data_IF_024985327864
#
_entry.id   IF_024985327864
#
_cell.length_a   1.000
_cell.length_b   1.000
_cell.length_c   1.000
_cell.angle_alpha   90.00
_cell.angle_beta   90.00
_cell.angle_gamma   90.00
#
_symmetry.space_group_name_H-M   'P 1'
#
loop_
_entity.id
_entity.type
_entity.pdbx_description
1 polymer ?
#
# COMPACT_ATOMS: atom_id res chain seq x y z
N UNK A 1 14.64 -16.13 18.91
CA UNK A 1 15.35 -15.43 17.77
C UNK A 1 14.20 -14.69 17.32
N UNK A 2 13.05 -14.51 16.32
CA UNK A 2 12.56 -13.59 15.83
C UNK A 2 12.45 -12.04 16.85
N UNK A 3 12.60 -12.24 18.11
CA UNK A 3 11.78 -11.47 19.08
C UNK A 3 12.66 -10.23 19.20
N UNK A 4 13.86 -10.15 18.80
CA UNK A 4 15.02 -9.44 18.51
C UNK A 4 14.74 -8.50 18.13
N UNK A 5 14.15 -8.64 16.81
CA UNK A 5 13.78 -8.06 15.31
C UNK A 5 12.75 -6.68 15.87
N UNK A 6 11.83 -7.18 16.89
CA UNK A 6 10.56 -6.50 17.28
C UNK A 6 11.20 -4.87 18.04
N UNK A 7 10.22 -4.28 17.73
CA UNK A 7 10.85 -2.72 18.06
C UNK A 7 10.61 -1.70 17.52
N UNK A 8 10.84 -0.36 17.95
CA UNK A 8 11.27 0.68 17.55
C UNK A 8 12.35 0.89 16.27
N UNK A 9 12.15 1.85 15.27
CA UNK A 9 12.80 1.75 13.95
C UNK A 9 12.72 3.27 13.42
N UNK A 10 13.03 4.67 14.92
CA UNK A 10 12.92 5.68 14.24
C UNK A 10 13.87 6.32 12.86
N UNK A 11 14.67 5.57 12.62
CA UNK A 11 14.84 5.71 11.11
C UNK A 11 14.30 6.06 9.72
N UNK A 12 13.49 5.25 10.26
CA UNK A 12 12.30 5.55 9.07
C UNK A 12 10.96 6.75 9.15
N UNK A 13 11.68 7.46 10.50
CA UNK A 13 10.85 8.94 10.64
C UNK A 13 11.73 9.58 9.64
N UNK A 14 12.85 9.37 9.43
CA UNK A 14 14.20 9.94 8.23
C UNK A 14 13.13 9.71 6.56
N UNK A 15 13.30 8.48 6.28
CA UNK A 15 12.49 8.03 5.20
C UNK A 15 10.80 8.41 4.72
N UNK A 16 10.15 8.55 6.06
CA UNK A 16 9.27 9.63 5.78
C UNK A 16 9.23 10.90 5.70
N UNK A 17 10.50 11.74 6.23
CA UNK A 17 10.25 12.92 6.00
C UNK A 17 10.84 12.98 4.37
N UNK A 18 11.92 12.76 3.78
CA UNK A 18 12.48 12.34 2.69
C UNK A 18 11.59 12.00 1.28
N UNK A 19 10.26 10.74 1.38
CA UNK A 19 9.43 10.76 0.41
C UNK A 19 8.57 12.00 0.74
N UNK A 20 8.18 12.51 1.88
CA UNK A 20 7.18 14.05 1.78
C UNK A 20 7.86 15.05 1.03
N UNK A 21 9.08 15.57 1.31
CA UNK A 21 10.51 16.37 1.15
C UNK A 21 9.57 16.55 -0.55
N UNK A 22 10.46 14.94 -1.12
CA UNK A 22 10.37 14.70 -2.51
C UNK A 22 9.44 14.84 -3.35
N UNK A 23 7.82 13.99 -3.24
CA UNK A 23 6.19 14.31 -3.20
C UNK A 23 6.42 16.30 -3.47
N UNK A 24 6.50 16.60 -2.41
CA UNK A 24 6.62 18.37 -2.70
C UNK A 24 7.32 19.00 -3.69
N UNK A 25 8.66 18.53 -3.54
CA UNK A 25 9.66 19.16 -4.61
C UNK A 25 9.78 18.65 -6.14
N UNK A 26 9.06 17.52 -6.12
CA UNK A 26 8.30 17.21 -7.81
C UNK A 26 7.02 17.79 -7.79
N UNK A 27 6.66 17.96 -7.30
CA UNK A 27 5.29 18.46 -7.28
C UNK A 27 5.36 20.12 -7.69
N UNK A 28 6.50 20.88 -6.90
CA UNK A 28 6.72 22.62 -7.10
C UNK A 28 7.55 22.61 -8.24
N UNK A 29 8.04 21.45 -8.97
CA UNK A 29 8.99 21.60 -9.91
C UNK A 29 8.23 21.88 -11.15
N UNK A 30 6.82 21.33 -10.94
CA UNK A 30 5.67 21.09 -12.35
C UNK A 30 4.95 22.27 -11.70
N UNK A 31 5.34 22.62 -11.11
CA UNK A 31 4.28 24.29 -11.34
C UNK A 31 4.00 25.10 -12.33
N UNK A 32 5.37 24.95 -13.67
CA UNK A 32 4.99 25.81 -15.23
C UNK A 32 5.36 24.82 -16.04
N UNK A 33 5.05 23.45 -15.80
CA UNK A 33 5.12 22.60 -16.64
C UNK A 33 3.82 22.26 -18.03
N UNK A 34 3.75 21.66 -18.49
CA UNK A 34 2.36 21.48 -19.13
C UNK A 34 1.71 20.16 -18.67
N UNK A 35 0.74 20.58 -19.28
CA UNK A 35 -0.45 19.27 -18.48
C UNK A 35 0.03 17.51 -18.89
N UNK A 36 0.72 16.99 -19.84
CA UNK A 36 0.71 16.14 -20.22
C UNK A 36 2.43 15.66 -19.31
N UNK A 37 3.04 16.44 -18.68
CA UNK A 37 4.27 16.15 -18.44
C UNK A 37 3.77 16.08 -16.66
N UNK A 38 2.51 17.15 -15.99
CA UNK A 38 1.94 16.51 -14.64
C UNK A 38 1.27 15.47 -14.91
N UNK A 39 0.69 14.56 -15.67
CA UNK A 39 0.23 13.43 -15.86
C UNK A 39 0.91 12.14 -15.53
N UNK A 40 2.36 12.05 -16.45
CA UNK A 40 3.30 11.27 -17.31
C UNK A 40 4.29 11.40 -15.48
N UNK A 41 4.31 12.80 -14.71
CA UNK A 41 5.28 12.53 -13.54
C UNK A 41 4.14 11.85 -12.03
N UNK A 42 3.25 12.63 -12.54
CA UNK A 42 2.20 11.93 -11.43
C UNK A 42 2.47 9.99 -11.37
N UNK A 43 2.11 9.47 -13.00
CA UNK A 43 2.35 8.35 -13.20
C UNK A 43 3.74 7.69 -12.65
N UNK A 44 4.68 8.00 -13.51
CA UNK A 44 6.27 7.53 -13.15
C UNK A 44 6.66 7.88 -12.04
N UNK A 45 6.59 8.95 -11.45
CA UNK A 45 6.87 9.36 -10.37
C UNK A 45 6.06 9.16 -8.76
N UNK A 46 5.05 10.06 -8.88
CA UNK A 46 4.00 10.06 -7.73
C UNK A 46 3.32 8.86 -7.54
N UNK A 47 3.20 7.79 -8.45
CA UNK A 47 2.43 6.58 -7.89
C UNK A 47 3.38 5.45 -8.05
N UNK A 48 5.21 6.09 -7.90
CA UNK A 48 6.47 5.11 -7.54
C UNK A 48 6.39 5.50 -6.36
N UNK A 49 6.36 6.55 -5.64
CA UNK A 49 6.51 7.12 -4.57
C UNK A 49 5.62 6.54 -3.39
N UNK A 50 4.47 6.44 -4.26
CA UNK A 50 3.15 6.23 -3.18
C UNK A 50 3.23 4.94 -2.57
N UNK A 51 3.76 3.34 -3.40
CA UNK A 51 4.49 2.73 -2.21
C UNK A 51 4.78 2.48 -1.33
N UNK A 52 6.33 3.73 -1.54
CA UNK A 52 7.16 3.64 -0.41
C UNK A 52 6.08 4.99 0.56
N UNK A 53 5.76 5.44 0.51
CA UNK A 53 4.96 6.23 1.33
C UNK A 53 3.85 5.47 1.89
N UNK A 54 3.03 4.61 1.31
CA UNK A 54 2.29 3.90 2.36
C UNK A 54 3.07 2.44 3.19
N UNK A 55 3.57 2.28 2.71
CA UNK A 55 4.63 1.38 3.37
C UNK A 55 5.02 1.82 5.07
N UNK A 56 5.35 3.13 5.11
CA UNK A 56 6.07 3.96 5.87
C UNK A 56 4.54 4.20 6.83
N UNK A 57 3.42 4.59 6.19
CA UNK A 57 2.38 4.63 6.98
C UNK A 57 1.96 3.50 7.54
N UNK A 58 1.96 2.27 6.82
CA UNK A 58 1.60 1.20 7.50
C UNK A 58 2.34 0.56 8.80
N UNK A 59 3.88 0.95 8.18
CA UNK A 59 4.62 0.21 9.32
C UNK A 59 4.41 1.34 10.89
N UNK A 60 3.86 2.94 10.83
CA UNK A 60 3.61 3.75 11.31
C UNK A 60 2.01 3.71 12.32
N UNK A 61 1.45 2.59 11.71
CA UNK A 61 -0.27 2.09 12.10
C UNK A 61 0.12 1.07 13.40
N UNK A 62 1.25 -0.11 13.20
CA UNK A 62 2.01 -0.79 13.46
C UNK A 62 2.88 -0.25 15.06
N UNK A 63 3.01 0.60 15.00
CA UNK A 63 3.92 1.45 15.79
C UNK A 63 5.12 1.24 16.05
N UNK A 64 5.67 0.53 14.70
CA UNK A 64 7.03 0.20 14.29
C UNK A 64 7.90 1.82 14.43
N UNK A 65 7.77 2.81 13.96
CA UNK A 65 8.44 3.67 14.04
C UNK A 65 9.05 4.41 15.63
N UNK A 66 8.34 4.99 16.14
CA UNK A 66 8.44 5.09 17.57
C UNK A 66 8.14 4.49 18.52
N UNK A 67 7.91 3.16 18.51
CA UNK A 67 7.59 2.22 19.38
C UNK A 67 6.03 2.90 20.00
N UNK A 68 5.49 1.94 20.68
CA UNK A 68 3.94 1.78 21.31
C UNK A 68 4.55 2.71 22.87
N UNK A 69 5.65 3.18 22.99
CA UNK A 69 5.97 4.27 24.28
C UNK A 69 5.03 5.90 23.42
N UNK A 70 5.30 6.19 22.76
CA UNK A 70 5.38 7.16 21.39
C UNK A 70 4.07 6.75 20.56
N UNK A 71 2.58 6.44 21.17
CA UNK A 71 1.88 6.18 19.88
C UNK A 71 0.76 7.32 19.43
N UNK A 72 1.27 8.86 19.66
CA UNK A 72 1.03 9.89 19.29
C UNK A 72 1.59 10.29 18.21
N UNK A 73 3.26 9.93 18.26
CA UNK A 73 4.12 10.51 17.26
C UNK A 73 3.81 10.13 16.10
N UNK A 74 3.62 8.26 16.39
CA UNK A 74 3.32 7.57 15.16
C UNK A 74 2.05 7.70 14.83
N UNK A 75 1.27 8.25 15.70
CA UNK A 75 -0.72 8.73 15.06
C UNK A 75 -0.55 9.54 14.05
N UNK A 76 0.82 11.08 14.52
CA UNK A 76 1.53 12.44 13.78
C UNK A 76 1.68 11.88 12.56
N UNK A 77 2.69 11.28 12.48
CA UNK A 77 3.46 10.97 11.32
C UNK A 77 2.75 9.90 10.09
N UNK A 78 1.89 9.45 10.48
CA UNK A 78 1.34 8.77 9.78
C UNK A 78 -0.19 9.03 9.14
N UNK A 79 -0.38 10.05 9.88
CA UNK A 79 -1.28 11.61 9.38
C UNK A 79 -1.15 12.14 8.20
N UNK A 80 0.13 13.07 8.58
CA UNK A 80 1.50 13.39 7.30
C UNK A 80 1.58 12.42 6.12
N UNK A 81 1.72 11.17 6.71
CA UNK A 81 2.02 10.05 5.67
C UNK A 81 0.78 9.96 4.59
N UNK A 82 0.17 9.80 5.46
CA UNK A 82 -1.68 9.64 4.56
C UNK A 82 -2.25 10.73 3.77
N UNK A 83 -1.74 11.88 3.79
CA UNK A 83 -2.49 13.17 3.02
C UNK A 83 -1.76 12.98 1.40
N UNK A 84 -0.59 12.86 1.51
CA UNK A 84 -0.07 12.77 -0.34
C UNK A 84 -0.35 11.71 -0.75
N UNK A 85 -1.04 10.29 -0.03
CA UNK A 85 -0.77 9.29 -0.44
C UNK A 85 -2.13 9.18 -0.56
N UNK A 86 -3.20 10.04 -0.26
CA UNK A 86 -4.99 9.70 -0.36
C UNK A 86 -5.39 8.59 0.09
N UNK A 87 -4.50 8.18 1.15
CA UNK A 87 -4.77 6.66 2.07
C UNK A 87 -4.95 7.82 3.87
N UNK A 88 -6.05 8.12 3.73
CA UNK A 88 -6.41 8.99 5.19
C UNK A 88 -6.15 8.04 6.27
N UNK A 89 -5.23 8.50 7.20
CA UNK A 89 -5.36 7.93 8.73
C UNK A 89 -6.41 7.26 9.52
N UNK A 90 -6.71 8.21 9.85
CA UNK A 90 -7.65 8.46 10.82
C UNK A 90 -8.84 7.95 10.78
N UNK A 91 -9.24 7.57 11.76
CA UNK A 91 -10.87 6.69 12.04
C UNK A 91 -11.55 5.85 10.42
N UNK A 92 -10.99 4.85 10.69
CA UNK A 92 -11.12 3.87 10.29
C UNK A 92 -10.15 3.01 9.47
N UNK A 93 -9.05 3.54 9.07
CA UNK A 93 -8.26 2.85 8.29
C UNK A 93 -7.29 2.03 9.12
N UNK A 94 -6.39 2.71 10.09
CA UNK A 94 -5.48 1.73 10.94
C UNK A 94 -6.60 0.79 11.74
N UNK A 95 -8.24 0.84 12.02
CA UNK A 95 -8.66 0.11 12.71
C UNK A 95 -9.01 -0.79 11.60
N UNK A 96 -9.52 -0.85 10.08
CA UNK A 96 -9.50 -1.88 9.25
C UNK A 96 -8.69 -2.75 9.04
N UNK A 97 -7.50 -2.28 8.63
CA UNK A 97 -5.73 -2.54 8.97
C UNK A 97 -5.69 -3.57 10.03
N UNK A 98 -6.23 -2.83 11.22
CA UNK A 98 -5.71 -3.91 12.21
C UNK A 98 -7.02 -5.48 12.54
N UNK A 99 -7.81 -4.44 12.17
CA UNK A 99 -8.58 -6.28 11.88
C UNK A 99 -8.80 -7.03 10.76
N UNK A 100 -7.76 -6.58 9.51
CA UNK A 100 -7.68 -7.58 8.35
C UNK A 100 -6.40 -7.97 9.23
N UNK A 101 -5.67 -7.69 9.71
CA UNK A 101 -4.02 -8.73 10.60
C UNK A 101 -4.77 -9.86 11.51
N UNK A 102 -6.04 -8.95 12.05
CA UNK A 102 -6.67 -10.40 13.37
C UNK A 102 -7.64 -11.03 12.88
N UNK A 103 -8.02 -10.69 11.62
CA UNK A 103 -9.31 -11.65 10.98
C UNK A 103 -8.74 -11.80 8.89
N UNK A 104 -7.35 -12.52 9.13
CA UNK A 104 -7.02 -12.76 7.80
C UNK A 104 -7.68 -13.81 7.11
N UNK A 105 -8.28 -13.34 5.64
CA UNK A 105 -9.35 -14.10 5.45
C UNK A 105 -10.67 -14.82 5.88
N UNK A 106 -10.42 -14.39 7.08
CA UNK A 106 -11.96 -14.25 7.82
C UNK A 106 -13.21 -13.83 7.04
N UNK A 107 -14.16 -14.43 6.53
CA UNK A 107 -15.65 -13.71 5.55
C UNK A 107 -15.99 -12.93 6.29
N UNK A 108 -16.38 -11.47 6.07
CA UNK A 108 -17.42 -10.61 6.96
C UNK A 108 -16.97 -9.81 7.57
N UNK A 109 -15.03 -10.40 8.20
CA UNK A 109 -14.50 -9.92 9.07
C UNK A 109 -13.10 -9.04 8.56
N UNK A 110 -12.51 -9.93 7.69
CA UNK A 110 -11.35 -9.30 6.85
C UNK A 110 -11.82 -7.72 6.53
N UNK A 111 -11.40 -6.78 6.41
CA UNK A 111 -11.68 -5.05 5.93
C UNK A 111 -11.08 -5.25 4.01
N UNK A 112 -9.84 -6.45 4.01
CA UNK A 112 -9.61 -5.92 2.70
C UNK A 112 -9.48 -7.43 1.73
N UNK A 113 -10.64 -8.31 2.57
CA UNK A 113 -11.21 -9.23 1.36
C UNK A 113 -11.96 -8.81 0.01
N UNK A 114 -12.06 -9.18 -0.85
CA UNK A 114 -12.73 -9.24 -2.09
C UNK A 114 -14.51 -9.49 -1.62
N UNK A 115 -15.41 -8.40 -1.95
CA UNK A 115 -17.19 -9.15 -1.76
C UNK A 115 -17.28 -9.82 -3.10
N UNK A 116 -18.29 -10.48 -2.81
CA UNK A 116 -18.66 -11.62 -3.98
C UNK A 116 -19.10 -10.99 -5.18
N UNK A 117 -19.20 -9.50 -5.05
CA UNK A 117 -19.63 -8.76 -6.40
C UNK A 117 -18.09 -8.99 -7.20
N UNK A 118 -17.33 -8.19 -6.37
CA UNK A 118 -15.85 -7.95 -6.96
C UNK A 118 -15.04 -9.60 -7.80
N UNK A 119 -15.21 -10.63 -7.32
CA UNK A 119 -15.40 -11.74 -7.04
C UNK A 119 -15.74 -12.63 -8.70
N UNK A 120 -17.38 -12.24 -8.38
CA UNK A 120 -18.18 -12.60 -9.60
C UNK A 120 -17.49 -11.57 -10.85
N UNK A 121 -16.93 -10.38 -10.70
CA UNK A 121 -16.70 -9.52 -11.46
C UNK A 121 -14.92 -9.64 -12.85
N UNK A 122 -14.46 -10.13 -11.24
CA UNK A 122 -12.90 -10.66 -11.79
C UNK A 122 -13.01 -11.99 -12.68
N UNK A 123 -14.09 -12.94 -12.56
CA UNK A 123 -13.93 -14.08 -13.57
C UNK A 123 -14.07 -13.93 -14.83
N UNK A 124 -14.30 -12.53 -15.39
CA UNK A 124 -13.94 -11.66 -16.69
C UNK A 124 -12.63 -11.39 -16.87
N UNK A 125 -11.98 -11.02 -18.10
CA UNK A 125 -10.95 -9.99 -17.99
C UNK A 125 -11.38 -8.53 -18.10
N UNK A 126 -12.22 -8.45 -19.15
CA UNK A 126 -12.87 -6.88 -18.27
C UNK A 126 -12.79 -6.41 -16.89
N UNK A 127 -13.60 -7.40 -16.48
CA UNK A 127 -13.91 -6.96 -15.14
C UNK A 127 -13.11 -6.89 -14.53
N UNK A 128 -11.87 -7.57 -14.80
CA UNK A 128 -10.45 -7.47 -13.65
C UNK A 128 -9.93 -6.07 -13.95
N UNK A 129 -9.89 -5.41 -15.11
CA UNK A 129 -9.73 -4.56 -15.70
C UNK A 129 -10.57 -3.41 -15.00
N UNK A 130 -11.66 -3.64 -15.68
CA UNK A 130 -12.82 -2.34 -14.10
C UNK A 130 -12.56 -2.39 -13.03
N UNK A 131 -11.84 -3.36 -12.20
CA UNK A 131 -11.83 -3.94 -10.89
C UNK A 131 -10.48 -2.74 -10.63
N UNK A 132 -9.29 -3.04 -11.39
CA UNK A 132 -8.20 -2.03 -11.47
C UNK A 132 -8.35 -1.30 -11.47
N UNK A 133 -9.03 -0.08 -12.30
CA UNK A 133 -9.16 0.91 -12.56
C UNK A 133 -10.21 1.86 -11.40
N UNK A 134 -11.01 0.96 -11.28
CA UNK A 134 -12.36 1.75 -10.98
C UNK A 134 -11.96 1.39 -9.12
N UNK A 135 -11.63 0.58 -8.44
CA UNK A 135 -11.72 0.29 -7.08
C UNK A 135 -10.90 1.29 -6.46
N UNK A 136 -9.45 2.10 -6.59
CA UNK A 136 -9.21 2.94 -6.17
C UNK A 136 -9.78 3.86 -6.05
N UNK A 137 -10.75 4.67 -6.99
CA UNK A 137 -11.83 5.53 -7.63
C UNK A 137 -12.72 5.53 -6.20
N UNK A 138 -13.53 4.29 -6.42
CA UNK A 138 -14.63 4.06 -4.92
C UNK A 138 -13.75 4.48 -4.38
N UNK A 139 -13.22 3.25 -3.34
CA UNK A 139 -12.37 3.70 -2.30
C UNK A 139 -12.01 4.69 -1.68
N UNK A 140 -11.49 5.85 -2.76
CA UNK A 140 -11.43 7.31 -2.57
C UNK A 140 -12.66 8.12 -2.57
N UNK A 141 -13.71 7.86 -2.90
CA UNK A 141 -14.79 8.37 -2.93
C UNK A 141 -15.32 7.79 -1.77
N UNK A 142 -15.58 6.79 -1.05
CA UNK A 142 -15.84 5.93 0.11
C UNK A 142 -15.16 6.58 1.60
N UNK A 143 -14.01 7.39 1.28
CA UNK A 143 -12.92 7.91 1.82
C UNK A 143 -13.58 9.54 2.58
N UNK A 144 -13.82 9.90 1.46
CA UNK A 144 -14.16 11.27 1.63
C UNK A 144 -15.57 12.02 2.18
N UNK A 145 -16.24 10.94 2.22
CA UNK A 145 -17.56 10.69 2.76
C UNK A 145 -17.20 10.88 4.65
N UNK A 146 -16.17 10.54 5.43
CA UNK A 146 -15.85 11.09 6.51
C UNK A 146 -15.09 11.93 6.33
N UNK A 147 -16.17 13.21 7.25
CA UNK A 147 -15.51 14.56 7.38
C UNK A 147 -13.98 14.75 7.56
N UNK A 148 -13.37 14.28 8.82
CA UNK A 148 -11.30 14.03 9.03
C UNK A 148 -10.94 13.46 7.77
N UNK A 149 -11.17 12.42 6.79
CA UNK A 149 -10.20 12.13 5.97
C UNK A 149 -10.70 13.52 4.94
N UNK A 150 -12.15 13.90 4.39
CA UNK A 150 -11.96 15.43 3.54
C UNK A 150 -11.36 16.28 4.34
N UNK A 151 -11.41 16.80 5.20
CA UNK A 151 -10.27 17.51 6.07
C UNK A 151 -8.88 17.78 5.49
N UNK A 152 -8.05 16.61 5.83
CA UNK A 152 -7.45 16.04 5.48
C UNK A 152 -6.68 16.33 4.40
N UNK A 153 -7.54 15.72 3.19
CA UNK A 153 -7.87 15.75 1.92
C UNK A 153 -7.62 17.75 1.51
N UNK A 154 -8.68 18.30 1.88
CA UNK A 154 -8.75 19.58 1.56
C UNK A 154 -7.10 20.29 1.95
N UNK A 155 -6.44 20.09 3.11
CA UNK A 155 -5.56 21.06 3.87
C UNK A 155 -4.27 20.17 2.82
N UNK A 156 -4.34 19.10 2.16
CA UNK A 156 -3.09 19.00 1.40
C UNK A 156 -3.46 19.66 0.23
N UNK A 157 -4.79 19.62 -0.75
CA UNK A 157 -5.11 20.71 -1.38
C UNK A 157 -4.64 21.77 -1.82
N UNK A 158 -5.08 22.66 -0.60
CA UNK A 158 -5.13 23.86 -0.48
C UNK A 158 -3.65 24.04 -0.03
N UNK A 159 -2.71 23.25 0.81
CA UNK A 159 -1.44 23.27 0.92
C UNK A 159 -0.52 23.07 -0.70
N UNK A 160 -1.27 22.46 -1.39
CA UNK A 160 -0.26 21.84 -2.75
C UNK A 160 -1.04 23.21 -3.53
N UNK A 161 -1.48 23.69 -3.47
CA UNK A 161 -2.21 25.18 -4.32
C UNK A 161 -1.13 26.42 -3.80
N UNK A 162 -0.96 26.57 -2.83
CA UNK A 162 -0.66 27.44 -2.35
C UNK A 162 0.90 27.53 -2.57
N UNK A 163 1.43 25.87 -2.33
CA UNK A 163 3.16 25.74 -2.90
C UNK A 163 3.45 25.97 -4.73
N UNK A 164 2.51 25.62 -5.02
CA UNK A 164 2.44 25.33 -6.70
C UNK A 164 1.48 25.79 -7.78
N UNK A 165 0.40 26.24 -7.27
CA UNK A 165 -0.51 25.82 -7.89
C UNK A 165 -1.34 24.85 -8.34
N UNK A 166 -2.07 24.75 -9.48
CA UNK A 166 -2.56 23.53 -9.92
C UNK A 166 -2.15 22.42 -10.13
N UNK A 167 -1.23 22.78 -11.14
CA UNK A 167 -0.22 21.83 -11.55
C UNK A 167 0.78 20.87 -10.30
N UNK A 168 0.78 21.25 -9.32
CA UNK A 168 1.29 20.83 -8.22
C UNK A 168 0.15 19.79 -7.14
N UNK A 169 -0.75 20.69 -7.17
CA UNK A 169 -2.54 19.77 -6.53
C UNK A 169 -2.53 18.76 -7.50
N UNK A 170 -2.92 18.94 -9.03
CA UNK A 170 -2.83 17.68 -9.58
C UNK A 170 -2.07 16.87 -9.40
N UNK A 171 -0.45 16.87 -9.70
CA UNK A 171 0.58 15.72 -9.10
C UNK A 171 0.75 15.30 -7.83
N UNK A 172 0.09 15.64 -6.82
CA UNK A 172 -0.11 15.27 -5.42
C UNK A 172 -1.52 14.08 -5.45
N UNK A 173 -2.15 14.51 -6.20
CA UNK A 173 -3.83 14.03 -6.17
C UNK A 173 -3.83 12.59 -7.27
N UNK A 174 -3.48 12.90 -8.47
CA UNK A 174 -3.48 11.97 -9.62
C UNK A 174 -2.21 10.96 -8.87
N UNK A 175 -0.98 11.10 -8.51
CA UNK A 175 -0.31 9.87 -8.43
C UNK A 175 -0.32 8.98 -7.61
N UNK A 176 -1.18 8.89 -6.17
CA UNK A 176 -1.88 8.04 -5.61
C UNK A 176 -2.87 6.80 -6.00
N UNK A 177 -3.88 8.12 -7.23
CA UNK A 177 -4.72 7.55 -7.82
C UNK A 177 -4.23 6.29 -8.74
N UNK A 178 -2.90 6.78 -9.67
CA UNK A 178 -2.60 6.50 -10.91
C UNK A 178 -1.62 5.04 -10.13
N UNK A 179 -0.32 5.15 -8.81
CA UNK A 179 -0.21 4.55 -8.45
C UNK A 179 -0.71 2.77 -8.25
N UNK A 180 -2.01 3.25 -7.88
CA UNK A 180 -3.20 1.93 -7.49
C UNK A 180 -3.59 0.89 -8.15
N UNK A 181 -3.62 1.54 -9.37
CA UNK A 181 -4.33 1.15 -11.23
C UNK A 181 -3.27 0.52 -11.58
N UNK A 182 -3.04 0.43 -12.93
CA UNK A 182 -2.23 -0.51 -14.01
C UNK A 182 -1.24 0.61 -13.77
N UNK A 183 -0.17 0.25 -12.51
CA UNK A 183 1.10 0.55 -12.14
C UNK A 183 1.88 -0.68 -11.42
N UNK A 184 2.93 -1.11 -11.56
CA UNK A 184 3.40 -2.07 -11.29
C UNK A 184 3.36 -2.37 -9.58
N UNK A 185 3.63 -1.14 -8.98
CA UNK A 185 3.02 -0.75 -7.60
C UNK A 185 1.99 -1.14 -6.85
N UNK A 186 1.20 -0.71 -7.67
CA UNK A 186 -0.76 -0.82 -7.41
C UNK A 186 -0.65 -2.52 -7.26
N UNK A 187 0.03 -3.06 -8.08
CA UNK A 187 0.04 -4.79 -8.42
C UNK A 187 0.69 -5.45 -7.09
N UNK A 188 2.11 -4.45 -6.50
CA UNK A 188 1.99 -5.05 -4.81
C UNK A 188 0.51 -5.06 -4.42
N UNK A 189 -0.55 -4.16 -3.86
CA UNK A 189 -1.26 -4.75 -3.05
C UNK A 189 -2.09 -6.14 -3.61
N UNK A 190 -2.25 -6.21 -4.82
CA UNK A 190 -2.80 -6.94 -5.49
C UNK A 190 -2.52 -8.08 -5.48
N UNK A 191 -1.28 -8.57 -5.23
CA UNK A 191 -0.55 -9.77 -5.26
C UNK A 191 -0.38 -10.38 -3.78
N UNK A 192 -0.20 -9.42 -3.17
CA UNK A 192 -0.36 -9.48 -1.61
C UNK A 192 -1.34 -10.11 -0.75
N UNK A 193 -2.80 -9.40 -1.19
CA UNK A 193 -4.07 -9.66 -1.09
C UNK A 193 -4.49 -10.82 -1.66
N UNK A 194 -3.87 -11.73 -2.79
CA UNK A 194 -4.25 -12.77 -2.75
C UNK A 194 -4.33 -13.81 -2.41
N UNK A 195 -4.83 -15.05 -2.27
CA UNK A 195 -4.50 -16.05 -1.94
C UNK A 195 -3.53 -16.82 -2.58
N UNK A 196 -2.69 -17.07 -1.90
CA UNK A 196 -1.23 -18.59 -2.75
C UNK A 196 -1.76 -19.82 -3.49
N UNK A 197 -1.25 -20.02 -4.14
CA UNK A 197 -1.14 -21.32 -5.11
C UNK A 197 -1.86 -22.46 -4.17
N UNK A 198 -3.02 -22.58 -4.49
CA UNK A 198 -3.55 -23.83 -3.72
C UNK A 198 -3.98 -23.40 -2.55
N UNK A 199 -4.30 -22.26 -1.95
CA UNK A 199 -4.45 -21.53 -0.90
C UNK A 199 -3.87 -21.98 0.32
N UNK A 200 -2.48 -21.95 0.19
CA UNK A 200 -1.61 -22.68 0.91
C UNK A 200 -1.14 -21.69 1.80
N UNK A 201 -1.52 -20.31 1.52
CA UNK A 201 -1.40 -19.06 2.21
C UNK A 201 -2.90 -17.84 1.80
N UNK A 202 -3.16 -17.67 2.50
CA UNK A 202 -4.46 -16.13 2.85
C UNK A 202 -3.76 -14.88 2.07
N UNK A 203 -2.48 -14.28 1.94
CA UNK A 203 -1.51 -13.64 1.81
C UNK A 203 -0.69 -14.16 1.09
N UNK A 204 0.44 -13.52 0.10
CA UNK A 204 1.31 -13.70 -0.36
C UNK A 204 2.64 -13.05 -0.47
N UNK A 205 4.15 -13.56 -0.59
CA UNK A 205 5.06 -12.76 -0.24
C UNK A 205 5.51 -12.63 -1.86
N UNK A 206 6.29 -11.35 -1.61
CA UNK A 206 7.20 -10.82 -2.88
C UNK A 206 8.64 -11.02 -2.37
N UNK A 207 9.23 -11.53 -3.20
CA UNK A 207 10.93 -11.87 -2.79
C UNK A 207 11.92 -11.03 -4.11
N UNK A 208 11.28 -10.87 -4.99
CA UNK A 208 11.78 -9.30 -5.75
C UNK A 208 12.53 -8.30 -6.05
N UNK A 209 13.01 -8.08 -7.09
CA UNK A 209 14.17 -6.94 -6.36
C UNK A 209 14.03 -5.74 -6.21
N UNK A 210 13.06 -5.37 -6.12
CA UNK A 210 12.35 -3.99 -6.18
C UNK A 210 11.92 -3.98 -4.41
N UNK A 211 11.83 -5.18 -4.25
CA UNK A 211 11.66 -5.03 -2.41
C UNK A 211 12.24 -4.31 -1.29
N UNK A 212 13.65 -4.31 -1.83
CA UNK A 212 14.31 -3.61 -1.05
C UNK A 212 14.01 -1.96 -1.44
N UNK A 213 13.43 -1.38 -2.45
CA UNK A 213 13.47 0.10 -2.30
C UNK A 213 12.20 0.47 -1.86
N UNK A 214 11.35 -0.60 -1.65
CA UNK A 214 9.92 -0.50 -0.33
C UNK A 214 10.22 -1.16 1.06
N UNK A 215 11.39 -1.03 1.24
CA UNK A 215 11.29 -1.37 2.61
C UNK A 215 11.25 -2.76 3.11
N UNK A 216 11.49 -3.49 2.12
CA UNK A 216 11.44 -4.85 2.50
C UNK A 216 9.79 -5.40 2.71
N UNK A 217 8.93 -4.06 2.51
CA UNK A 217 7.25 -4.25 2.79
C UNK A 217 6.79 -6.08 2.22
N UNK A 218 7.26 -6.44 0.91
CA UNK A 218 6.93 -7.44 0.68
C UNK A 218 6.84 -8.85 0.96
N UNK A 219 7.56 -9.09 2.18
CA UNK A 219 8.09 -10.11 3.16
C UNK A 219 6.94 -10.08 3.47
N UNK A 220 5.18 -10.24 2.86
CA UNK A 220 3.81 -10.03 3.50
C UNK A 220 3.61 -11.12 4.45
N UNK A 221 3.41 -12.23 4.34
CA UNK A 221 3.83 -13.63 4.93
C UNK A 221 4.08 -13.32 6.76
N UNK A 222 5.44 -12.64 6.63
CA UNK A 222 6.30 -12.29 7.83
C UNK A 222 5.58 -11.54 8.43
N UNK A 223 5.52 -10.50 7.86
CA UNK A 223 4.58 -9.18 8.30
C UNK A 223 3.20 -9.44 8.52
N UNK A 224 2.47 -10.08 8.44
CA UNK A 224 1.28 -10.47 9.17
C UNK A 224 1.50 -11.40 10.71
N UNK A 225 2.22 -12.08 10.24
CA UNK A 225 3.00 -13.00 11.43
C UNK A 225 3.47 -11.99 12.54
N UNK A 226 4.11 -11.41 12.39
CA UNK A 226 4.77 -10.31 13.11
C UNK A 226 5.08 -9.07 12.90
N UNK A 227 2.99 -8.19 13.04
CA UNK A 227 3.50 -7.05 12.44
C UNK A 227 4.16 -5.89 13.33
N UNK A 228 4.83 -6.41 14.40
CA UNK A 228 5.72 -5.44 15.45
C UNK A 228 7.12 -5.38 15.47
N UNK A 229 7.35 -6.17 13.76
CA UNK A 229 8.37 -5.69 13.16
C UNK A 229 8.91 -4.82 12.17
N UNK A 230 9.77 -4.03 12.44
CA UNK A 230 9.75 -3.13 11.45
C UNK A 230 9.83 -3.01 9.85
N UNK A 231 9.16 -2.73 8.92
CA UNK A 231 9.19 -3.73 7.15
C UNK A 231 10.80 -3.37 6.80
N UNK A 232 12.05 -2.82 6.96
CA UNK A 232 13.07 -2.88 6.78
C UNK A 232 13.81 -3.95 7.28
N UNK A 233 13.39 -5.11 8.51
CA UNK A 233 13.77 -5.93 9.30
C UNK A 233 13.24 -7.62 8.82
N UNK A 234 12.50 -6.92 8.21
CA UNK A 234 11.04 -8.48 7.73
C UNK A 234 12.01 -9.94 6.91
N UNK A 235 13.13 -8.98 6.18
CA UNK A 235 13.40 -10.01 5.61
C UNK A 235 14.53 -11.31 6.41
N UNK A 236 15.20 -10.28 7.77
CA UNK A 236 15.82 -11.11 8.38
C UNK A 236 14.84 -11.89 9.41
N UNK A 237 13.46 -12.00 9.65
CA UNK A 237 12.50 -12.83 9.91
C UNK A 237 12.55 -14.37 9.04
N UNK A 238 12.63 -14.67 8.20
CA UNK A 238 12.46 -15.51 6.96
C UNK A 238 14.09 -16.00 7.23
N UNK A 239 15.25 -15.34 7.50
CA UNK A 239 16.42 -15.43 8.00
C UNK A 239 16.57 -16.46 9.39
N UNK A 240 15.72 -16.03 10.34
CA UNK A 240 16.11 -16.33 11.59
C UNK A 240 14.60 -17.72 11.78
N UNK A 241 13.79 -18.02 10.91
CA UNK A 241 13.02 -18.93 10.84
C UNK A 241 12.75 -19.70 9.30
N UNK A 242 13.52 -20.11 8.43
CA UNK A 242 13.87 -20.77 7.85
C UNK A 242 12.99 -21.69 6.96
N UNK A 243 12.91 -22.59 8.41
CA UNK A 243 11.97 -23.61 8.31
C UNK A 243 10.54 -23.44 8.07
N UNK A 244 9.86 -22.27 8.53
CA UNK A 244 8.32 -21.75 8.17
C UNK A 244 8.40 -20.86 6.63
N UNK A 245 9.59 -20.46 6.84
CA UNK A 245 9.39 -19.20 5.37
C UNK A 245 9.74 -19.47 3.85
N UNK A 246 10.87 -20.26 3.90
CA UNK A 246 12.15 -20.50 2.60
C UNK A 246 11.38 -21.66 2.01
N UNK A 247 10.17 -22.01 2.36
CA UNK A 247 9.51 -22.94 1.16
C UNK A 247 7.98 -22.22 0.70
N UNK A 248 7.93 -20.93 1.00
CA UNK A 248 6.78 -20.11 1.39
C UNK A 248 6.31 -20.03 -0.55
N UNK A 249 5.12 -19.99 -1.06
CA UNK A 249 5.07 -19.86 -2.50
C UNK A 249 5.25 -18.19 -2.44
N UNK A 250 5.89 -17.63 -3.48
CA UNK A 250 6.18 -16.05 -3.51
C UNK A 250 5.89 -15.71 -5.26
N UNK A 251 6.13 -14.45 -5.24
CA UNK A 251 6.63 -14.01 -7.02
C UNK A 251 7.82 -12.84 -6.62
N UNK A 252 8.01 -12.65 -7.28
CA UNK A 252 9.21 -12.14 -8.26
C UNK A 252 9.46 -10.93 -9.02
N UNK A 253 7.90 -10.79 -8.97
CA UNK A 253 7.39 -9.20 -10.32
C UNK A 253 6.20 -9.18 -9.98
N UNK A 254 5.85 -7.95 -9.35
CA UNK A 254 5.05 -7.39 -9.63
C UNK A 254 4.04 -7.07 -10.69
N UNK A 255 4.82 -6.67 -11.77
CA UNK A 255 4.83 -6.61 -13.03
C UNK A 255 3.94 -7.78 -13.62
N UNK A 256 4.84 -8.62 -13.74
CA UNK A 256 4.24 -10.28 -14.02
C UNK A 256 3.30 -10.66 -12.66
N UNK A 257 3.31 -10.10 -12.08
CA UNK A 257 1.77 -10.85 -11.28
C UNK A 257 0.33 -10.04 -11.59
N UNK A 258 0.78 -8.53 -11.96
CA UNK A 258 -0.36 -7.75 -12.83
C UNK A 258 -0.89 -8.15 -14.25
N UNK A 259 -0.03 -9.18 -14.43
CA UNK A 259 -0.46 -9.41 -15.81
C UNK A 259 -1.49 -10.57 -15.72
N UNK A 260 -0.18 -11.46 -15.21
CA UNK A 260 -1.31 -12.45 -14.66
C UNK A 260 -2.77 -12.57 -14.16
N UNK A 261 -2.91 -11.68 -13.38
CA UNK A 261 -4.16 -11.52 -12.73
C UNK A 261 -5.05 -10.78 -14.21
N UNK A 262 -4.78 -10.08 -14.72
CA UNK A 262 -5.58 -9.45 -15.83
C UNK A 262 -5.88 -10.47 -17.01
N UNK A 263 -5.00 -11.10 -17.29
CA UNK A 263 -4.77 -12.29 -18.37
C UNK A 263 -5.70 -13.64 -17.93
N UNK A 264 -5.61 -13.67 -16.24
CA UNK A 264 -6.05 -15.11 -15.20
C UNK A 264 -5.06 -15.94 -15.94
N UNK A 265 -4.03 -16.08 -16.08
CA UNK A 265 -3.16 -16.97 -16.06
C UNK A 265 -3.15 -17.49 -14.80
N UNK A 266 -3.09 -16.85 -13.88
CA UNK A 266 -3.10 -17.49 -12.53
C UNK A 266 -4.47 -17.30 -11.59
N UNK A 267 -5.05 -18.28 -11.29
CA UNK A 267 -6.53 -18.23 -10.83
C UNK A 267 -6.53 -18.05 -9.60
N UNK A 268 -5.88 -18.29 -8.79
CA UNK A 268 -5.78 -17.66 -7.37
C UNK A 268 -5.28 -16.43 -6.69
N UNK A 269 -5.14 -15.58 -7.47
CA UNK A 269 -5.45 -14.23 -7.83
C UNK A 269 -7.17 -13.58 -7.92
N UNK A 270 -7.98 -14.73 -7.70
CA UNK A 270 -9.25 -14.41 -8.05
C UNK A 270 -10.26 -14.55 -7.55
N UNK A 271 -9.83 -15.80 -6.72
CA UNK A 271 -11.02 -17.04 -6.01
C UNK A 271 -10.00 -17.77 -5.51
N UNK A 272 -10.73 -17.29 -3.91
CA UNK A 272 -10.45 -18.88 -2.69
C UNK A 272 -11.33 -19.94 -3.67
N UNK A 273 -10.25 -21.41 -3.67
CA UNK A 273 -11.20 -22.36 -4.49
C UNK A 273 -10.98 -23.50 -3.05
N UNK A 274 -12.47 -23.24 -2.94
CA UNK A 274 -12.95 -24.03 -1.54
C UNK A 274 -13.14 -25.00 -2.42
N UNK A 275 -12.28 -26.25 -2.29
CA UNK A 275 -12.59 -27.60 -2.82
C UNK A 275 -13.56 -28.37 -1.54
#
# INVERSE_FOLDING_TARGET
MVRALMGAEPRLALASAAVVAAQLYVGYLLRRSCWPAVVAAAYLVGGSLWLLQFTLQHDAQHRNVFGPRWPRLNDALAWVLGAPALVPYRFGRRRKHLDHHRHLGEPGRDADRPSERQVALSRRRAGRLLLLLTAPLASRARQLRRPADAAQSALLVAGALLLGGPRTAAYLALGPLLGRTLHPFGAALLCSHSYGPGNQAVTYSYRGPLNWLFLNTGYHIEHHDFPNVPCCRLAAVTRAAPEFYAGLPHVDSWFTCMINYVTGADRDLTTRHDT
#
